data_IF_626188207880
#
_entry.id   IF_626188207880
#
_cell.length_a   1.000
_cell.length_b   1.000
_cell.length_c   1.000
_cell.angle_alpha   90.00
_cell.angle_beta   90.00
_cell.angle_gamma   90.00
#
_symmetry.space_group_name_H-M   'P 1'
#
loop_
_entity.id
_entity.type
_entity.pdbx_description
1 polymer ?
#
# COMPACT_ATOMS: atom_id res chain seq x y z
N UNK A 1 -6.61 8.97 -9.79
CA UNK A 1 -5.59 8.48 -9.03
C UNK A 1 -5.44 6.82 -10.08
N UNK A 2 -3.70 6.27 -10.47
CA UNK A 2 -3.49 5.78 -11.54
C UNK A 2 -3.39 4.10 -10.74
N UNK A 3 -2.90 4.20 -9.53
CA UNK A 3 -3.07 2.98 -8.71
C UNK A 3 -3.63 3.28 -6.83
N UNK A 4 -3.42 2.11 -6.90
CA UNK A 4 -3.93 1.93 -5.21
C UNK A 4 -2.90 1.35 -4.52
N UNK A 5 -2.18 1.37 -2.99
CA UNK A 5 -1.19 0.49 -2.60
C UNK A 5 -2.26 0.36 -1.05
N UNK A 6 -1.87 -0.57 -0.47
CA UNK A 6 -2.50 -1.24 0.98
C UNK A 6 -1.77 -1.88 1.68
N UNK A 7 -1.33 -1.48 2.89
CA UNK A 7 -0.84 -1.88 3.35
C UNK A 7 -1.34 -2.31 4.70
N UNK A 8 -1.45 -3.97 4.94
CA UNK A 8 -2.52 -4.18 6.00
C UNK A 8 -1.69 -5.12 7.11
N UNK A 9 -2.75 -4.45 8.09
CA UNK A 9 -2.00 -4.81 9.61
C UNK A 9 -2.95 -5.85 10.60
N UNK A 10 -2.65 -6.32 11.63
CA UNK A 10 -3.44 -7.45 12.21
C UNK A 10 -2.62 -6.90 13.80
N UNK A 11 -3.18 -7.57 14.65
CA UNK A 11 -2.68 -7.19 15.99
C UNK A 11 -1.59 -8.46 16.38
N UNK A 12 -0.78 -8.01 16.74
CA UNK A 12 0.32 -9.21 17.09
C UNK A 12 -0.13 -10.05 17.95
N UNK A 13 -0.91 -9.85 18.96
CA UNK A 13 -1.73 -10.72 19.82
C UNK A 13 -2.12 -12.27 18.93
N UNK A 14 -2.23 -12.05 17.66
CA UNK A 14 -2.95 -13.46 17.20
C UNK A 14 -1.98 -14.18 16.74
N UNK A 15 -0.75 -13.44 16.30
CA UNK A 15 0.58 -14.02 15.79
C UNK A 15 0.24 -14.36 14.16
N UNK A 16 -0.58 -14.48 13.73
CA UNK A 16 -1.14 -14.56 12.15
C UNK A 16 -2.27 -13.73 11.68
N UNK A 17 -2.18 -13.16 10.38
CA UNK A 17 -3.37 -12.82 9.65
C UNK A 17 -4.50 -13.97 9.76
N UNK A 18 -4.03 -14.86 9.59
CA UNK A 18 -5.05 -16.28 9.88
C UNK A 18 -5.76 -16.45 10.59
N UNK A 19 -4.89 -16.47 11.85
CA UNK A 19 -5.68 -16.69 13.55
C UNK A 19 -6.78 -15.05 13.50
N UNK A 20 -6.60 -14.31 13.12
CA UNK A 20 -6.81 -12.57 12.96
C UNK A 20 -8.68 -13.10 12.43
N UNK A 21 -8.41 -13.66 11.32
CA UNK A 21 -9.95 -14.18 10.13
C UNK A 21 -10.23 -15.71 11.17
N UNK A 22 -10.07 -15.75 12.19
CA UNK A 22 -10.74 -16.96 12.72
C UNK A 22 -11.78 -16.20 14.09
N UNK A 23 -11.20 -15.52 14.68
CA UNK A 23 -11.51 -14.80 15.93
C UNK A 23 -13.08 -13.75 15.41
N UNK A 24 -13.24 -14.05 16.50
CA UNK A 24 -14.91 -13.32 16.37
C UNK A 24 -14.73 -11.87 16.80
N UNK A 25 -15.67 -10.66 16.20
CA UNK A 25 -15.23 -9.11 16.93
C UNK A 25 -13.54 -8.52 16.81
N UNK A 26 -12.69 -9.29 16.06
CA UNK A 26 -11.71 -8.98 16.00
C UNK A 26 -11.76 -7.81 14.60
N UNK A 27 -10.64 -7.06 14.44
CA UNK A 27 -10.52 -6.29 13.11
C UNK A 27 -9.43 -5.94 12.57
N UNK A 28 -8.97 -6.07 11.16
CA UNK A 28 -7.45 -5.73 10.61
C UNK A 28 -7.72 -4.09 10.45
N UNK A 29 -6.46 -3.79 10.08
CA UNK A 29 -6.19 -2.19 9.75
C UNK A 29 -5.68 -2.63 8.22
N UNK A 30 -6.74 -1.60 7.83
CA UNK A 30 -6.04 -1.22 5.67
C UNK A 30 -5.56 0.10 5.95
N UNK A 31 -4.41 -0.26 5.94
CA UNK A 31 -4.18 1.60 5.07
C UNK A 31 -4.24 1.71 3.65
N UNK A 32 -4.61 2.81 2.67
CA UNK A 32 -4.70 2.57 1.85
C UNK A 32 -4.03 4.20 1.35
N UNK A 33 -2.91 4.07 0.69
CA UNK A 33 -2.50 5.27 -0.48
C UNK A 33 -2.65 5.29 -2.00
N UNK A 34 -3.59 6.66 -2.22
CA UNK A 34 -3.30 6.66 -3.95
C UNK A 34 -1.76 6.69 -4.48
N UNK A 35 -1.78 6.07 -5.47
CA UNK A 35 -0.45 7.12 -6.76
C UNK A 35 -0.98 7.54 -7.75
N UNK A 36 -0.26 8.44 -8.01
CA UNK A 36 -0.75 9.13 -9.19
C UNK A 36 0.35 9.63 -10.02
N UNK A 37 -0.06 9.79 -11.39
CA UNK A 37 0.37 10.33 -12.21
C UNK A 37 0.10 11.70 -12.61
N UNK A 38 1.15 12.91 -11.97
CA UNK A 38 0.54 13.60 -12.51
C UNK A 38 0.23 14.23 -14.12
N UNK A 39 -0.84 15.24 -14.18
CA UNK A 39 -1.21 15.46 -15.32
C UNK A 39 -0.18 16.83 -16.03
N UNK A 40 0.36 17.67 -15.49
CA UNK A 40 1.18 18.58 -15.33
C UNK A 40 3.00 18.21 -15.59
N UNK A 41 3.26 18.55 -16.75
CA UNK A 41 4.23 17.61 -16.96
C UNK A 41 5.10 18.55 -16.66
N UNK A 42 5.39 18.67 -15.17
CA UNK A 42 6.77 19.64 -14.14
C UNK A 42 8.20 18.58 -14.43
N UNK A 43 9.40 18.86 -14.83
CA UNK A 43 10.36 18.28 -14.67
C UNK A 43 10.90 17.55 -13.21
N UNK A 44 10.56 17.94 -12.34
CA UNK A 44 10.35 17.04 -10.88
C UNK A 44 9.81 15.92 -10.99
N UNK A 45 7.97 15.52 -11.87
CA UNK A 45 7.72 14.44 -11.57
C UNK A 45 8.00 13.45 -13.03
N UNK A 46 8.30 14.13 -13.92
CA UNK A 46 9.27 12.94 -15.08
C UNK A 46 10.12 12.48 -14.63
N UNK A 47 11.03 12.90 -13.05
CA UNK A 47 11.96 11.76 -12.35
C UNK A 47 11.59 10.57 -11.65
N UNK A 48 10.22 10.85 -11.31
CA UNK A 48 9.64 9.43 -10.73
C UNK A 48 9.79 9.69 -8.81
N UNK A 49 9.28 8.47 -8.26
CA UNK A 49 9.91 8.60 -6.86
C UNK A 49 10.35 7.79 -6.96
N UNK A 50 11.74 7.96 -6.47
CA UNK A 50 12.60 7.22 -6.40
C UNK A 50 13.41 6.65 -5.38
N UNK A 51 12.08 6.56 -3.89
CA UNK A 51 11.91 5.63 -2.95
C UNK A 51 11.15 4.18 -3.59
N UNK A 52 10.63 4.38 -4.65
CA UNK A 52 9.93 3.27 -5.35
C UNK A 52 10.62 2.53 -6.17
N UNK A 53 11.88 2.87 -6.59
CA UNK A 53 12.63 2.66 -7.85
C UNK A 53 13.47 0.96 -7.67
N UNK A 54 13.55 0.65 -5.93
CA UNK A 54 13.71 -0.70 -5.80
C UNK A 54 13.00 -1.88 -5.93
N UNK A 55 11.44 -1.06 -5.49
CA UNK A 55 10.35 -2.36 -5.85
C UNK A 55 9.82 -2.34 -7.61
N UNK A 56 9.81 -1.12 -8.50
CA UNK A 56 9.31 -1.02 -9.41
C UNK A 56 10.82 -1.94 -10.38
N UNK A 57 11.98 -2.04 -10.08
CA UNK A 57 12.99 -2.78 -10.41
C UNK A 57 12.81 -4.53 -10.52
N UNK A 58 12.56 -4.29 -9.53
CA UNK A 58 12.18 -5.85 -8.54
C UNK A 58 10.75 -6.38 -9.64
N UNK A 59 10.26 -5.71 -9.24
CA UNK A 59 8.63 -5.95 -10.14
C UNK A 59 9.02 -5.92 -11.60
N UNK A 60 9.76 -5.33 -11.81
CA UNK A 60 10.07 -5.61 -13.81
C UNK A 60 10.68 -7.16 -13.85
N UNK A 61 11.26 -7.95 -12.90
CA UNK A 61 11.92 -8.93 -13.32
C UNK A 61 11.40 -10.29 -13.14
N UNK A 62 9.94 -10.09 -12.55
CA UNK A 62 8.98 -10.90 -11.56
C UNK A 62 8.32 -10.93 -13.15
N UNK A 63 8.25 -11.96 -14.56
CA UNK A 63 7.29 -11.77 -14.81
C UNK A 63 6.41 -13.18 -15.30
N UNK A 64 6.64 -13.79 -14.46
CA UNK A 64 6.31 -15.79 -14.27
C UNK A 64 5.17 -15.68 -13.05
N UNK A 65 4.07 -15.52 -13.14
CA UNK A 65 3.32 -16.49 -11.35
C UNK A 65 4.61 -17.29 -10.68
N UNK A 66 3.95 -17.10 -9.64
CA UNK A 66 4.79 -17.45 -8.20
C UNK A 66 6.18 -17.56 -7.99
N UNK A 67 6.79 -16.49 -9.16
CA UNK A 67 8.32 -16.19 -8.70
C UNK A 67 8.36 -15.52 -7.66
N UNK A 68 9.43 -16.08 -6.63
CA UNK A 68 9.80 -14.41 -5.47
C UNK A 68 10.87 -13.79 -6.14
N UNK A 69 11.00 -12.64 -5.67
CA UNK A 69 12.38 -12.06 -6.32
C UNK A 69 12.81 -10.95 -4.43
N UNK A 70 13.76 -11.11 -4.14
CA UNK A 70 14.38 -10.32 -2.77
C UNK A 70 14.75 -8.73 -2.85
N UNK A 71 13.93 -7.83 -2.26
CA UNK A 71 14.03 -6.76 -2.28
C UNK A 71 15.23 -6.20 -0.90
N UNK A 72 16.67 -5.94 -1.06
CA UNK A 72 17.31 -5.28 -0.23
C UNK A 72 17.26 -4.48 0.55
N UNK A 73 16.93 -3.28 -0.03
CA UNK A 73 16.21 -1.95 0.82
C UNK A 73 15.09 -1.69 0.73
N UNK A 74 14.26 -1.16 1.94
CA UNK A 74 13.11 -1.36 1.92
C UNK A 74 12.69 0.29 1.94
N UNK A 75 13.14 1.07 1.13
CA UNK A 75 12.67 2.79 1.30
C UNK A 75 11.35 2.96 1.02
N UNK A 76 10.30 1.96 0.41
CA UNK A 76 9.32 2.59 0.99
C UNK A 76 8.40 2.42 2.09
N UNK A 77 8.95 2.25 3.05
CA UNK A 77 8.25 2.17 4.76
C UNK A 77 8.83 3.77 5.13
N UNK A 78 9.85 4.05 4.35
CA UNK A 78 9.72 5.42 4.56
C UNK A 78 8.85 6.39 3.95
N UNK A 79 8.55 5.92 2.81
CA UNK A 79 7.47 6.82 2.04
C UNK A 79 6.21 7.02 3.19
N UNK A 80 5.66 5.32 3.64
CA UNK A 80 3.81 5.00 4.27
C UNK A 80 4.38 6.48 5.87
N UNK A 81 5.78 5.82 6.38
CA UNK A 81 5.61 6.96 7.35
C UNK A 81 5.81 8.29 7.46
N UNK A 82 6.07 8.75 6.31
CA UNK A 82 5.54 10.55 6.00
C UNK A 82 4.45 10.45 5.74
N UNK A 83 3.66 9.54 5.01
CA UNK A 83 2.34 9.38 4.75
C UNK A 83 1.21 9.26 6.15
N UNK A 84 1.83 8.67 6.89
CA UNK A 84 1.33 8.31 8.32
C UNK A 84 1.03 9.67 9.36
N UNK A 85 2.65 10.65 8.85
CA UNK A 85 2.62 12.22 9.65
C UNK A 85 1.42 12.76 9.55
N UNK A 86 0.27 12.37 8.73
CA UNK A 86 -0.84 13.58 7.96
C UNK A 86 -2.03 13.42 8.82
N UNK A 87 -2.14 14.12 9.57
CA UNK A 87 -3.87 13.44 10.15
C UNK A 87 -5.40 13.90 9.21
N UNK A 88 -4.68 14.04 7.61
CA UNK A 88 -5.52 14.10 6.69
C UNK A 88 -6.10 13.21 5.86
N UNK A 89 -6.69 11.65 6.37
CA UNK A 89 -7.17 10.78 6.38
C UNK A 89 -9.02 10.38 6.60
N UNK A 90 -9.69 9.87 5.52
CA UNK A 90 -10.68 9.22 5.69
C UNK A 90 -10.68 7.40 6.38
N UNK A 91 -11.89 7.43 7.58
CA UNK A 91 -11.55 6.17 7.56
C UNK A 91 -13.32 5.41 8.08
N UNK A 92 -13.59 4.21 7.61
CA UNK A 92 -14.40 3.70 7.32
C UNK A 92 -14.20 2.18 8.19
N UNK A 93 -15.51 1.55 8.62
CA UNK A 93 -15.59 0.10 8.57
C UNK A 93 -15.77 -0.33 7.48
N UNK A 94 -15.40 -1.37 7.11
CA UNK A 94 -15.46 -2.12 5.66
C UNK A 94 -15.18 -3.73 5.58
N UNK A 95 -14.95 -3.70 4.45
CA UNK A 95 -14.24 -5.70 4.11
C UNK A 95 -12.93 -5.59 3.62
N UNK A 96 -12.57 -7.35 3.20
CA UNK A 96 -11.46 -7.47 2.32
C UNK A 96 -11.86 -7.12 1.11
N UNK A 97 -11.69 -6.87 -0.12
CA UNK A 97 -11.27 -6.53 -1.22
C UNK A 97 -11.38 -7.79 -2.09
N UNK A 98 -10.43 -8.58 -1.38
CA UNK A 98 -10.42 -10.16 -1.94
C UNK A 98 -11.45 -11.40 -1.67
N UNK A 99 -11.68 -12.30 -2.38
CA UNK A 99 -12.63 -13.41 -2.32
C UNK A 99 -12.19 -13.70 -0.03
N UNK A 100 -13.71 -14.32 -0.07
CA UNK A 100 -14.21 -14.40 1.60
C UNK A 100 -14.73 -13.00 1.75
N UNK A 101 -14.16 -11.76 1.40
CA UNK A 101 -14.74 -10.30 1.82
C UNK A 101 -15.11 -10.77 3.16
N UNK A 102 -14.71 -10.51 4.05
CA UNK A 102 -14.75 -10.12 5.44
C UNK A 102 -15.36 -8.84 5.69
N UNK A 103 -16.10 -8.59 5.92
CA UNK A 103 -16.12 -7.28 6.83
C UNK A 103 -15.35 -6.78 8.48
N UNK A 104 -14.69 -7.17 8.30
CA UNK A 104 -13.72 -7.26 9.51
C UNK A 104 -12.55 -5.77 9.61
N UNK A 105 -13.31 -4.62 8.80
CA UNK A 105 -11.58 -4.21 7.76
C UNK A 105 -11.90 -2.81 8.74
N UNK A 106 -10.81 -2.20 9.41
CA UNK A 106 -11.09 -0.64 9.93
C UNK A 106 -10.16 -0.22 8.56
N UNK A 107 -10.50 0.85 7.36
CA UNK A 107 -9.96 1.82 6.40
C UNK A 107 -9.68 2.64 6.79
N UNK A 108 -8.29 2.91 6.68
CA UNK A 108 -7.56 4.51 6.77
C UNK A 108 -7.43 4.78 5.13
N UNK A 109 -7.98 5.96 4.73
CA UNK A 109 -7.63 5.93 3.15
C UNK A 109 -6.99 7.46 3.06
N UNK A 110 -5.66 7.62 3.02
CA UNK A 110 -5.20 8.64 2.55
C UNK A 110 -4.91 9.19 1.18
N UNK A 111 -5.99 10.63 1.06
CA UNK A 111 -6.38 11.16 -0.14
C UNK A 111 -5.45 11.86 -0.71
N UNK A 112 -4.21 12.34 -0.19
CA UNK A 112 -2.93 13.26 -0.89
C UNK A 112 -2.20 11.73 -1.39
N UNK A 113 -1.87 11.81 -2.62
CA UNK A 113 -1.30 10.69 -3.67
C UNK A 113 -0.02 11.30 -3.42
N UNK A 114 0.92 10.04 -3.39
CA UNK A 114 2.67 9.38 -3.71
C UNK A 114 2.00 9.65 -5.34
N UNK A 115 3.33 10.80 -5.46
CA UNK A 115 3.49 10.81 -6.70
C UNK A 115 4.63 9.86 -7.61
N UNK A 116 4.11 9.64 -9.08
CA UNK A 116 4.71 8.29 -9.40
C UNK A 116 4.94 8.99 -11.28
N UNK A 117 6.03 9.00 -11.72
CA UNK A 117 6.25 8.98 -13.03
C UNK A 117 5.02 7.93 -14.30
N UNK A 118 5.04 8.13 -15.41
CA UNK A 118 4.94 7.36 -16.42
C UNK A 118 5.57 6.14 -16.75
N UNK A 119 6.82 6.35 -16.18
CA UNK A 119 7.93 5.40 -16.80
C UNK A 119 7.81 4.18 -15.56
N UNK A 120 7.32 4.70 -14.17
CA UNK A 120 7.42 3.96 -13.28
C UNK A 120 5.95 3.13 -13.16
#
# INVERSE_FOLDING_TARGET
FSMEMHCVFFNEKFGSFTNVLRQQNEEVLVMAFFLQVPEDDCSCYQRGNRMLDPLVKVAASIKDKDTIALILRDDIVDIILDKMESTDYYTYSGSLTTPKYNEIVKWVIYHTPICISHQQ
#
